data_IF_739242419180
#
_entry.id   IF_739242419180
#
_cell.length_a   1.000
_cell.length_b   1.000
_cell.length_c   1.000
_cell.angle_alpha   90.00
_cell.angle_beta   90.00
_cell.angle_gamma   90.00
#
_symmetry.space_group_name_H-M   'P 1'
#
loop_
_entity.id
_entity.type
_entity.pdbx_description
1 polymer ?
#
# COMPACT_ATOMS: atom_id res chain seq x y z
N UNK A 1 -15.15 -0.51 15.94
CA UNK A 1 -13.57 0.42 15.98
C UNK A 1 -13.84 1.43 14.26
N UNK A 2 -13.64 0.54 13.39
CA UNK A 2 -13.04 0.95 12.10
C UNK A 2 -13.92 1.65 11.60
N UNK A 3 -15.42 1.95 11.97
CA UNK A 3 -16.83 2.79 12.00
C UNK A 3 -16.52 3.93 12.47
N UNK A 4 -16.30 3.98 13.80
CA UNK A 4 -15.65 4.57 14.88
C UNK A 4 -14.72 5.80 14.30
N UNK A 5 -13.59 5.23 13.82
CA UNK A 5 -12.24 5.62 13.56
C UNK A 5 -12.65 6.80 12.07
N UNK A 6 -13.49 6.40 11.09
CA UNK A 6 -13.45 6.58 10.07
C UNK A 6 -14.18 8.25 10.39
N UNK A 7 -14.81 8.58 11.59
CA UNK A 7 -15.45 9.86 11.59
C UNK A 7 -14.41 11.01 11.89
N UNK A 8 -13.15 10.82 12.61
CA UNK A 8 -11.50 11.76 12.80
C UNK A 8 -11.37 12.08 11.27
N UNK A 9 -11.83 11.43 10.24
CA UNK A 9 -11.44 11.83 8.99
C UNK A 9 -12.15 12.72 7.97
N UNK A 10 -13.57 13.00 8.51
CA UNK A 10 -14.61 13.43 7.58
C UNK A 10 -14.14 15.33 7.93
N UNK A 11 -14.35 15.61 6.87
CA UNK A 11 -14.60 17.21 6.37
C UNK A 11 -16.19 17.78 6.83
N UNK A 12 -15.88 19.10 7.75
CA UNK A 12 -17.30 19.81 8.01
C UNK A 12 -18.28 19.45 6.84
N UNK A 13 -19.21 18.87 7.43
CA UNK A 13 -20.51 18.95 6.73
C UNK A 13 -20.48 18.14 5.52
N UNK A 14 -19.75 17.00 5.57
CA UNK A 14 -19.32 15.76 4.53
C UNK A 14 -20.03 14.05 5.65
N UNK A 15 -20.33 13.52 5.24
CA UNK A 15 -20.54 12.13 5.45
C UNK A 15 -19.24 11.63 5.16
N UNK A 16 -18.40 10.51 6.19
CA UNK A 16 -17.58 9.80 5.98
C UNK A 16 -17.63 9.13 5.57
N UNK A 17 -16.79 8.07 4.61
CA UNK A 17 -16.78 7.31 3.65
C UNK A 17 -15.85 6.08 4.32
N UNK A 18 -16.53 4.81 4.33
CA UNK A 18 -15.96 3.65 4.49
C UNK A 18 -16.39 2.12 3.51
N UNK A 19 -15.56 1.73 3.04
CA UNK A 19 -15.63 0.82 2.05
C UNK A 19 -15.24 -0.42 2.73
N UNK A 20 -15.60 -1.24 2.84
CA UNK A 20 -15.60 -2.94 2.72
C UNK A 20 -15.29 -3.91 1.68
N UNK A 21 -14.03 -4.91 1.67
CA UNK A 21 -14.33 -5.85 1.00
C UNK A 21 -14.60 -6.77 1.60
N UNK A 22 -15.58 -7.56 1.24
CA UNK A 22 -15.91 -8.67 2.24
C UNK A 22 -16.26 -9.84 1.40
N UNK A 23 -16.18 -11.17 1.77
CA UNK A 23 -17.16 -12.56 0.84
C UNK A 23 -18.52 -12.03 0.93
N UNK A 24 -19.58 -12.33 -0.57
CA UNK A 24 -21.12 -12.17 -0.68
C UNK A 24 -21.71 -13.09 0.66
N UNK A 25 -21.59 -14.42 1.40
CA UNK A 25 -21.66 -14.72 2.43
C UNK A 25 -22.17 -13.33 3.67
N UNK A 26 -21.29 -12.90 3.82
CA UNK A 26 -21.07 -12.23 5.16
C UNK A 26 -21.75 -10.44 4.95
N UNK A 27 -21.95 -10.27 3.96
CA UNK A 27 -22.52 -9.05 3.46
C UNK A 27 -23.57 -8.60 4.32
N UNK A 28 -24.50 -9.59 4.72
CA UNK A 28 -25.64 -9.75 5.10
C UNK A 28 -25.63 -9.32 6.75
N UNK A 29 -24.68 -9.75 7.52
CA UNK A 29 -24.15 -9.42 8.64
C UNK A 29 -23.23 -8.34 8.81
N UNK A 30 -22.68 -7.47 7.95
CA UNK A 30 -22.17 -6.38 7.84
C UNK A 30 -23.04 -5.04 7.98
N UNK A 31 -23.87 -5.05 6.90
CA UNK A 31 -24.98 -4.52 6.82
C UNK A 31 -26.21 -4.19 8.41
N UNK A 32 -26.09 -5.73 8.84
CA UNK A 32 -26.64 -5.34 9.94
C UNK A 32 -26.31 -4.40 11.36
N UNK A 33 -24.64 -4.73 11.17
CA UNK A 33 -23.91 -3.86 12.05
C UNK A 33 -23.86 -2.31 11.50
N UNK A 34 -23.62 -2.04 10.36
CA UNK A 34 -23.46 -1.06 9.74
C UNK A 34 -24.79 0.20 10.01
N UNK A 35 -26.25 -0.75 9.36
CA UNK A 35 -27.26 0.35 9.38
C UNK A 35 -27.38 0.87 9.79
N UNK A 36 -26.79 1.26 11.39
CA UNK A 36 -27.15 2.41 12.83
C UNK A 36 -26.23 3.34 12.07
N UNK A 37 -25.50 3.72 11.44
CA UNK A 37 -24.49 4.46 11.41
C UNK A 37 -25.19 5.57 10.38
N UNK A 38 -26.29 6.36 10.37
CA UNK A 38 -26.94 6.98 9.17
C UNK A 38 -25.70 8.55 8.82
N UNK A 39 -24.61 8.60 9.65
CA UNK A 39 -23.68 9.60 9.21
C UNK A 39 -22.27 8.85 8.14
N UNK A 40 -23.23 7.64 7.62
CA UNK A 40 -21.54 7.44 7.48
C UNK A 40 -22.50 6.85 5.38
N UNK A 41 -21.21 6.99 4.87
CA UNK A 41 -21.39 6.60 3.33
C UNK A 41 -21.02 5.02 3.25
N UNK A 42 -21.21 3.69 3.18
CA UNK A 42 -20.73 2.47 3.62
C UNK A 42 -21.40 1.75 2.21
N UNK A 43 -19.68 1.55 1.52
CA UNK A 43 -19.97 0.57 0.28
C UNK A 43 -19.14 -0.80 0.73
N UNK A 44 -19.57 -1.44 -0.25
CA UNK A 44 -19.23 -2.74 -0.02
C UNK A 44 -18.92 -3.50 -0.99
N UNK A 45 -17.28 -4.07 -1.97
CA UNK A 45 -17.00 -4.53 -2.90
C UNK A 45 -16.52 -6.67 -2.61
N UNK A 46 -16.66 -6.73 -3.83
CA UNK A 46 -16.48 -8.19 -3.72
C UNK A 46 -14.55 -8.34 -4.25
N UNK A 47 -13.89 -9.86 -3.78
CA UNK A 47 -12.68 -10.20 -4.89
C UNK A 47 -13.00 -10.52 -5.87
N UNK A 48 -12.85 -10.16 -7.12
CA UNK A 48 -12.83 -10.78 -8.50
C UNK A 48 -12.87 -12.41 -8.38
N UNK A 49 -13.80 -12.89 -9.07
CA UNK A 49 -13.68 -14.24 -8.91
C UNK A 49 -12.02 -14.79 -10.03
N UNK A 50 -11.70 -13.87 -11.04
CA UNK A 50 -10.97 -14.23 -12.03
C UNK A 50 -9.69 -14.18 -11.15
N UNK A 51 -9.09 -13.69 -9.83
CA UNK A 51 -8.11 -13.27 -8.99
C UNK A 51 -8.07 -14.77 -8.26
N UNK A 52 -9.06 -15.93 -8.31
CA UNK A 52 -9.09 -16.55 -7.34
C UNK A 52 -7.99 -17.95 -7.94
N UNK A 53 -7.68 -18.65 -6.77
CA UNK A 53 -6.45 -19.58 -7.11
C UNK A 53 -6.82 -20.79 -7.18
N UNK A 54 -5.87 -21.54 -8.01
CA UNK A 54 -5.97 -23.31 -7.76
C UNK A 54 -5.96 -23.38 -6.35
N UNK A 55 -6.48 -24.35 -5.68
CA UNK A 55 -6.41 -25.40 -4.31
C UNK A 55 -5.48 -26.13 -4.69
N UNK A 56 -4.03 -26.33 -3.61
CA UNK A 56 -3.36 -27.64 -4.01
C UNK A 56 -3.35 -27.93 -2.89
N UNK A 57 -2.50 -29.53 -3.06
CA UNK A 57 -2.31 -30.52 -2.34
C UNK A 57 -1.00 -30.70 -1.35
N UNK A 58 -0.82 -31.10 -0.43
CA UNK A 58 0.64 -30.76 0.28
C UNK A 58 1.88 -31.02 -0.58
N UNK A 59 1.71 -31.73 -1.75
CA UNK A 59 2.25 -32.62 -3.02
C UNK A 59 2.50 -31.37 -4.03
N UNK A 60 2.04 -30.30 -4.07
CA UNK A 60 1.62 -29.37 -5.06
C UNK A 60 0.98 -29.92 -6.62
N UNK A 61 0.14 -30.51 -5.93
CA UNK A 61 -0.97 -31.27 -7.41
C UNK A 61 -1.70 -30.42 -7.01
N UNK A 62 -3.16 -30.28 -8.25
CA UNK A 62 -4.23 -29.39 -7.87
C UNK A 62 -5.08 -30.24 -7.43
N UNK A 63 -5.81 -29.49 -6.21
CA UNK A 63 -6.74 -30.09 -5.46
C UNK A 63 -7.93 -30.28 -6.30
N UNK A 64 -8.91 -31.13 -6.11
CA UNK A 64 -10.15 -31.28 -6.86
C UNK A 64 -11.17 -31.98 -6.06
N UNK A 65 -12.41 -31.31 -6.46
CA UNK A 65 -13.70 -31.88 -5.33
C UNK A 65 -14.56 -32.91 -6.31
N UNK A 66 -15.51 -33.57 -5.99
CA UNK A 66 -16.76 -34.23 -6.88
C UNK A 66 -16.28 -34.29 -8.25
N UNK A 67 -16.04 -35.06 -8.96
CA UNK A 67 -15.96 -35.59 -10.48
C UNK A 67 -15.39 -34.29 -10.74
N UNK A 68 -13.86 -34.48 -10.02
CA UNK A 68 -12.87 -34.25 -10.75
C UNK A 68 -12.47 -32.83 -11.06
N UNK A 69 -13.76 -32.09 -10.74
CA UNK A 69 -13.15 -30.40 -10.87
C UNK A 69 -12.15 -29.83 -10.02
N UNK A 70 -11.30 -29.13 -10.46
CA UNK A 70 -10.33 -27.61 -10.01
C UNK A 70 -11.20 -27.02 -8.83
N UNK A 71 -10.93 -27.06 -7.55
CA UNK A 71 -11.06 -26.17 -6.66
C UNK A 71 -10.35 -24.56 -6.82
N UNK A 72 -11.04 -23.87 -6.60
CA UNK A 72 -10.84 -22.16 -6.37
C UNK A 72 -10.85 -21.83 -5.17
N UNK A 73 -9.64 -21.37 -4.92
CA UNK A 73 -10.53 -20.81 -3.70
C UNK A 73 -10.05 -18.97 -3.50
N UNK A 74 -11.08 -17.93 -3.05
CA UNK A 74 -10.02 -16.94 -3.09
C UNK A 74 -8.78 -16.52 -2.97
N UNK A 75 -7.88 -15.45 -3.42
CA UNK A 75 -6.28 -14.81 -3.81
C UNK A 75 -6.39 -14.69 -2.09
N UNK A 76 -4.84 -14.32 -2.36
CA UNK A 76 -4.70 -13.12 -1.26
C UNK A 76 -4.72 -12.02 -1.40
N UNK A 77 -4.23 -10.91 -0.43
CA UNK A 77 -4.31 -9.48 -0.12
C UNK A 77 -4.26 -8.58 -1.48
N UNK A 78 -3.38 -9.74 -2.36
CA UNK A 78 -3.01 -9.06 -3.26
C UNK A 78 -4.21 -8.84 -4.75
N UNK A 79 -4.51 -9.94 -4.60
CA UNK A 79 -6.10 -10.01 -5.45
C UNK A 79 -6.87 -8.47 -5.02
N UNK A 80 -6.65 -7.89 -3.93
CA UNK A 80 -7.76 -6.69 -3.70
C UNK A 80 -7.11 -5.37 -4.07
N UNK A 81 -6.03 -5.47 -4.93
CA UNK A 81 -5.45 -4.14 -5.70
C UNK A 81 -6.65 -3.28 -6.23
N UNK A 82 -7.46 -4.84 -7.41
CA UNK A 82 -8.25 -4.22 -8.42
C UNK A 82 -9.88 -3.54 -7.40
N UNK A 83 -9.84 -3.77 -6.32
CA UNK A 83 -11.24 -3.45 -5.60
C UNK A 83 -10.84 -1.71 -5.14
N UNK A 84 -9.54 -1.86 -4.80
CA UNK A 84 -8.58 -0.69 -4.46
C UNK A 84 -9.08 0.52 -5.16
N UNK A 85 -8.23 -0.02 -6.71
CA UNK A 85 -8.06 1.18 -7.73
C UNK A 85 -9.71 1.25 -8.14
N UNK A 86 -10.40 0.75 -7.89
CA UNK A 86 -12.13 0.68 -8.20
C UNK A 86 -12.59 2.52 -7.27
N UNK A 87 -11.95 2.50 -6.33
CA UNK A 87 -12.02 3.78 -5.30
C UNK A 87 -12.29 4.53 -6.15
N UNK A 88 -12.91 5.77 -6.11
CA UNK A 88 -13.12 6.99 -6.53
C UNK A 88 -12.61 8.02 -5.47
N UNK A 89 -11.14 8.08 -4.73
CA UNK A 89 -11.20 9.17 -3.45
C UNK A 89 -10.23 9.56 -3.48
N UNK A 90 -9.47 10.65 -3.67
CA UNK A 90 -8.44 11.34 -3.21
C UNK A 90 -6.95 10.98 -2.44
N UNK A 91 -7.63 10.10 -1.42
CA UNK A 91 -6.65 9.87 -0.41
C UNK A 91 -7.33 7.88 0.29
N UNK A 92 -7.18 7.25 0.16
CA UNK A 92 -7.38 5.89 0.81
C UNK A 92 -6.45 5.46 2.37
N UNK A 93 -7.30 5.64 3.12
CA UNK A 93 -6.82 4.70 4.33
C UNK A 93 -7.09 3.33 4.33
N UNK A 94 -5.97 2.69 4.29
CA UNK A 94 -5.94 0.89 4.57
C UNK A 94 -6.07 0.29 5.68
N UNK A 95 -6.65 -0.25 5.83
CA UNK A 95 -6.76 -1.32 7.07
C UNK A 95 -7.56 -2.39 6.75
N UNK A 96 -6.40 -3.48 8.05
CA UNK A 96 -7.28 -5.04 8.00
C UNK A 96 -8.22 -4.54 8.67
N UNK A 97 -9.12 -5.81 8.63
CA UNK A 97 -10.01 -5.62 9.32
C UNK A 97 -10.40 -6.08 11.01
N UNK A 98 -9.21 -7.05 10.65
CA UNK A 98 -8.34 -7.84 12.52
C UNK A 98 -7.95 -6.88 12.88
N UNK A 99 -6.99 -5.55 12.49
CA UNK A 99 -6.57 -4.89 13.56
C UNK A 99 -7.23 -4.13 13.27
N UNK A 100 -7.43 -4.25 15.19
CA UNK A 100 -8.08 -3.48 16.05
C UNK A 100 -7.46 -3.26 17.24
N UNK A 101 -7.58 -2.29 17.46
CA UNK A 101 -6.72 -1.98 19.47
C UNK A 101 -8.41 -0.85 20.30
N UNK A 102 -8.27 -1.28 21.92
CA UNK A 102 -9.30 -0.78 22.38
C UNK A 102 -8.55 0.02 23.41
N UNK A 103 -7.19 -0.05 23.55
CA UNK A 103 -6.50 0.66 24.15
C UNK A 103 -5.75 2.14 23.63
N UNK A 104 -5.39 3.08 23.72
CA UNK A 104 -4.33 4.25 23.10
C UNK A 104 -5.22 5.03 21.81
N UNK A 105 -6.74 4.65 21.56
CA UNK A 105 -7.23 5.63 20.84
C UNK A 105 -6.90 6.51 19.98
N UNK A 106 -6.82 7.61 20.57
CA UNK A 106 -5.83 9.23 20.40
C UNK A 106 -4.87 8.91 20.42
N UNK A 107 -3.84 8.11 20.78
CA UNK A 107 -2.42 8.49 20.20
C UNK A 107 -2.47 7.60 18.61
N UNK A 108 -3.09 6.16 18.70
CA UNK A 108 -3.11 5.65 17.50
C UNK A 108 -3.81 6.75 16.26
N UNK A 109 -4.76 7.78 16.78
CA UNK A 109 -5.38 8.40 15.53
C UNK A 109 -4.66 9.74 15.14
N UNK A 110 -4.01 10.22 16.10
CA UNK A 110 -2.98 11.07 15.74
C UNK A 110 -1.39 10.60 14.99
N UNK A 111 -1.20 9.54 15.77
CA UNK A 111 -0.02 9.28 14.82
C UNK A 111 -0.86 8.54 12.76
N UNK A 112 -1.92 8.16 12.93
CA UNK A 112 -2.52 8.08 11.76
C UNK A 112 -2.94 9.44 10.75
N UNK A 113 -3.27 10.56 11.53
CA UNK A 113 -3.17 11.59 10.99
C UNK A 113 -1.70 12.50 10.52
N UNK A 114 -0.72 11.97 10.96
CA UNK A 114 0.30 12.43 10.98
C UNK A 114 0.61 11.50 9.91
N UNK A 115 0.83 10.10 9.59
CA UNK A 115 1.06 9.55 8.19
C UNK A 115 -0.05 10.05 6.69
N UNK A 116 -0.68 10.47 7.09
CA UNK A 116 -2.08 11.04 6.31
C UNK A 116 -1.28 12.56 6.03
N UNK A 117 -1.15 13.41 7.00
CA UNK A 117 -0.20 14.59 6.25
C UNK A 117 0.91 14.34 5.85
N UNK A 118 1.82 13.56 6.19
CA UNK A 118 2.76 13.32 5.37
C UNK A 118 2.51 12.91 3.71
N UNK A 119 1.29 12.17 3.63
CA UNK A 119 1.20 11.66 2.16
C UNK A 119 1.15 12.59 1.63
N UNK A 120 -0.26 13.72 1.89
CA UNK A 120 -0.91 15.05 1.41
C UNK A 120 0.51 16.25 1.13
N UNK A 121 1.03 16.15 1.92
CA UNK A 121 2.28 17.03 1.66
C UNK A 121 3.55 16.73 0.40
N UNK A 122 3.61 15.11 0.52
CA UNK A 122 4.45 14.07 -0.48
C UNK A 122 3.83 14.84 -1.52
N UNK A 123 2.33 14.39 -1.87
CA UNK A 123 1.62 14.43 -3.19
C UNK A 123 1.61 15.69 -3.31
N UNK A 124 1.30 16.40 -2.56
CA UNK A 124 1.62 18.38 -3.48
C UNK A 124 3.29 18.42 -4.05
N UNK A 125 4.05 18.10 -3.74
CA UNK A 125 5.61 18.39 -4.05
C UNK A 125 5.74 17.50 -5.01
N UNK A 126 5.04 15.90 -5.16
CA UNK A 126 5.08 15.87 -6.25
C UNK A 126 4.17 16.26 -7.14
N UNK A 127 3.12 16.62 -7.23
CA UNK A 127 2.73 17.37 -8.25
C UNK A 127 3.08 18.82 -8.68
N UNK A 128 3.81 19.42 -7.95
CA UNK A 128 4.46 20.31 -7.96
C UNK A 128 5.60 20.03 -9.47
N UNK A 129 6.13 19.24 -8.61
CA UNK A 129 7.56 18.78 -9.56
C UNK A 129 6.90 18.09 -10.73
N UNK A 130 5.53 17.96 -10.93
CA UNK A 130 5.27 17.40 -12.40
C UNK A 130 4.99 18.09 -13.14
N UNK A 131 4.06 19.19 -12.93
CA UNK A 131 3.83 20.49 -13.15
C UNK A 131 5.15 21.57 -14.11
N UNK A 132 5.78 20.81 -13.49
CA UNK A 132 7.07 22.18 -13.72
C UNK A 132 7.93 21.19 -14.92
N UNK A 133 8.46 19.82 -14.70
CA UNK A 133 8.59 18.92 -16.00
C UNK A 133 7.71 19.11 -16.77
N UNK A 134 6.57 18.53 -16.63
CA UNK A 134 5.50 18.98 -17.90
C UNK A 134 5.47 20.15 -18.65
N UNK A 135 5.48 21.53 -17.80
CA UNK A 135 5.82 22.70 -18.53
C UNK A 135 6.68 23.33 -19.20
N UNK A 136 7.50 22.55 -19.15
CA UNK A 136 9.06 22.51 -19.30
C UNK A 136 9.87 23.88 -18.72
N UNK A 137 9.27 24.07 -17.18
CA UNK A 137 9.65 25.22 -16.06
C UNK A 137 10.47 24.74 -15.73
N UNK A 138 11.76 23.66 -15.96
CA UNK A 138 12.79 23.05 -15.63
C UNK A 138 14.20 23.30 -16.78
N UNK A 139 14.97 23.62 -15.78
CA UNK A 139 16.41 23.88 -16.61
C UNK A 139 17.37 22.83 -15.99
N UNK A 140 18.71 23.06 -16.13
CA UNK A 140 19.66 22.31 -15.58
C UNK A 140 19.87 22.70 -13.86
N UNK A 141 19.65 23.81 -13.78
CA UNK A 141 20.26 24.46 -12.41
C UNK A 141 19.28 23.71 -11.27
N UNK A 142 17.76 24.12 -11.63
CA UNK A 142 16.46 23.79 -10.65
C UNK A 142 15.72 22.08 -11.12
N UNK A 143 16.66 21.43 -11.82
CA UNK A 143 16.34 19.80 -11.55
C UNK A 143 16.92 19.10 -10.69
N UNK A 144 17.53 19.87 -9.60
CA UNK A 144 18.53 19.19 -8.72
C UNK A 144 17.89 19.45 -7.51
N UNK A 145 16.80 20.35 -7.74
CA UNK A 145 15.53 20.08 -6.48
C UNK A 145 14.63 19.19 -6.80
N UNK A 146 14.29 19.09 -7.66
CA UNK A 146 13.32 17.98 -8.32
C UNK A 146 14.19 16.48 -7.89
N UNK A 147 15.93 16.16 -8.08
CA UNK A 147 16.38 14.92 -7.34
C UNK A 147 16.52 14.64 -6.13
N UNK A 148 16.95 16.05 -5.51
CA UNK A 148 17.76 15.89 -3.94
C UNK A 148 15.91 15.92 -3.13
N UNK A 149 14.68 16.12 -3.73
CA UNK A 149 13.34 15.78 -3.03
C UNK A 149 12.89 14.35 -3.30
N UNK A 150 12.93 13.68 -4.82
CA UNK A 150 12.92 12.21 -5.27
C UNK A 150 14.21 11.40 -4.48
N UNK A 151 15.63 11.45 -3.99
CA UNK A 151 16.16 10.67 -3.55
C UNK A 151 16.14 10.94 -2.02
N UNK A 152 16.11 11.95 -1.12
CA UNK A 152 16.22 12.32 -0.16
C UNK A 152 15.01 12.17 0.26
N UNK A 153 13.87 12.62 0.25
CA UNK A 153 12.49 13.08 1.06
C UNK A 153 11.82 11.50 0.90
N UNK A 154 11.94 11.57 -1.13
CA UNK A 154 10.89 10.43 -0.96
C UNK A 154 11.67 8.61 -1.12
N UNK A 155 13.20 8.76 -0.19
CA UNK A 155 13.51 7.77 -0.46
C UNK A 155 13.64 6.85 -1.83
N UNK A 156 13.47 7.16 -2.37
CA UNK A 156 13.70 6.82 -4.35
C UNK A 156 15.75 6.88 -4.55
N UNK A 157 16.41 5.93 -4.57
CA UNK A 157 17.71 6.11 -5.02
C UNK A 157 17.56 5.95 -6.69
N UNK A 158 18.08 7.11 -7.15
CA UNK A 158 18.26 7.14 -8.93
C UNK A 158 19.43 6.22 -9.46
N UNK A 159 19.74 6.00 -10.92
CA UNK A 159 20.82 5.22 -11.24
C UNK A 159 21.74 6.04 -10.58
N UNK A 160 23.06 4.96 -10.66
CA UNK A 160 24.77 5.95 -10.82
C UNK A 160 24.67 6.32 -11.51
N UNK A 161 24.26 6.22 -12.62
CA UNK A 161 24.84 6.93 -14.41
C UNK A 161 23.50 7.82 -14.61
N UNK A 162 22.91 8.03 -13.44
CA UNK A 162 21.62 8.99 -14.05
C UNK A 162 21.84 10.87 -14.18
N UNK A 163 23.34 11.42 -13.50
CA UNK A 163 23.53 11.97 -13.75
C UNK A 163 24.87 12.33 -14.86
N UNK A 164 25.17 11.03 -15.44
CA UNK A 164 25.13 11.12 -17.17
C UNK A 164 24.44 11.51 -18.10
N UNK A 165 22.83 11.31 -17.63
CA UNK A 165 21.68 11.61 -18.87
C UNK A 165 21.73 12.61 -19.42
N UNK A 166 21.67 12.91 -20.86
CA UNK A 166 21.34 13.76 -21.22
C UNK A 166 20.06 14.82 -20.45
N UNK A 167 19.69 16.02 -20.56
CA UNK A 167 19.11 16.71 -19.72
C UNK A 167 17.66 16.37 -19.75
N UNK A 168 16.67 15.99 -21.39
CA UNK A 168 15.23 15.79 -21.88
C UNK A 168 15.33 14.21 -21.01
N UNK A 169 16.58 13.46 -21.27
CA UNK A 169 16.29 11.95 -20.41
C UNK A 169 16.21 11.99 -18.94
N UNK A 170 17.22 12.67 -18.39
CA UNK A 170 16.49 13.02 -16.56
C UNK A 170 15.09 13.59 -16.23
N UNK A 171 14.73 14.57 -17.13
CA UNK A 171 13.19 14.93 -17.34
C UNK A 171 12.21 13.93 -17.20
N UNK A 172 12.17 13.20 -18.00
CA UNK A 172 11.58 11.79 -18.95
C UNK A 172 11.67 10.81 -17.29
N UNK A 173 12.98 10.39 -17.18
CA UNK A 173 12.55 9.47 -15.88
C UNK A 173 12.43 10.26 -14.67
N UNK A 174 12.54 11.18 -14.14
CA UNK A 174 11.66 11.78 -12.96
C UNK A 174 10.65 11.69 -13.57
N UNK A 175 9.94 12.05 -14.71
CA UNK A 175 8.41 12.17 -14.94
C UNK A 175 7.82 10.73 -14.78
N UNK A 176 8.67 10.08 -15.26
CA UNK A 176 7.80 8.38 -14.64
C UNK A 176 7.74 7.95 -13.75
N UNK A 177 8.91 7.83 -13.03
CA UNK A 177 9.05 8.02 -11.44
C UNK A 177 8.46 8.69 -10.55
N UNK A 178 7.78 9.97 -10.71
CA UNK A 178 6.89 10.81 -10.31
C UNK A 178 5.20 10.69 -10.11
N UNK A 179 5.05 10.18 -11.60
CA UNK A 179 3.92 9.47 -11.88
C UNK A 179 3.25 8.69 -11.43
N UNK A 180 3.56 8.22 -10.76
CA UNK A 180 2.96 6.90 -9.76
C UNK A 180 2.27 7.21 -8.77
N UNK A 181 1.13 6.21 -7.95
CA UNK A 181 1.16 5.83 -7.25
C UNK A 181 1.73 6.16 -5.73
N UNK A 182 1.27 6.83 -4.71
CA UNK A 182 2.55 7.45 -3.47
C UNK A 182 1.45 6.36 -2.28
N UNK A 183 2.29 5.46 -1.46
CA UNK A 183 1.92 4.63 -0.19
C UNK A 183 3.15 5.28 0.35
N UNK A 184 2.17 5.89 1.49
CA UNK A 184 3.03 5.81 3.02
C UNK A 184 2.45 4.75 4.08
N UNK A 185 3.62 4.11 4.47
CA UNK A 185 3.16 3.23 5.34
C UNK A 185 3.98 3.22 7.04
N UNK A 186 2.75 3.20 7.57
CA UNK A 186 3.09 3.16 9.32
C UNK A 186 3.72 1.66 9.72
N UNK A 187 4.98 2.51 10.30
CA UNK A 187 6.24 1.17 10.85
C UNK A 187 6.05 0.76 12.25
N UNK A 188 5.76 0.22 12.79
CA UNK A 188 6.14 -0.17 14.38
C UNK A 188 7.20 -1.29 14.76
N UNK A 189 7.97 -1.02 15.92
CA UNK A 189 9.26 -2.07 16.67
C UNK A 189 8.21 -3.49 16.45
N UNK A 190 9.14 -4.56 15.96
CA UNK A 190 8.40 -6.06 15.62
C UNK A 190 8.97 -6.88 17.40
N UNK A 191 7.91 -6.67 17.93
CA UNK A 191 8.15 -7.46 19.35
C UNK A 191 7.92 -9.31 19.00
N UNK A 192 8.09 -9.69 18.08
CA UNK A 192 7.26 -10.76 17.98
C UNK A 192 6.17 -10.69 17.34
N UNK A 193 5.46 -10.28 16.43
CA UNK A 193 4.04 -10.24 16.07
C UNK A 193 4.30 -10.75 13.87
N UNK A 194 4.02 -11.13 13.42
CA UNK A 194 3.84 -11.82 11.99
C UNK A 194 3.40 -10.37 11.42
N UNK A 195 3.79 -10.11 10.35
CA UNK A 195 3.67 -9.65 9.30
C UNK A 195 4.88 -8.53 8.41
N UNK A 196 4.46 -7.93 7.29
CA UNK A 196 5.25 -7.72 6.23
C UNK A 196 6.35 -6.34 7.53
N UNK A 197 7.36 -6.60 6.77
CA UNK A 197 8.47 -5.53 7.38
C UNK A 197 9.56 -5.01 5.87
N UNK A 198 9.87 -3.55 6.55
CA UNK A 198 10.36 -2.89 5.22
C UNK A 198 11.54 -3.14 4.95
N UNK A 199 11.87 -2.97 3.80
CA UNK A 199 12.98 -4.14 3.35
C UNK A 199 13.86 -3.00 1.58
N UNK A 200 14.55 -3.00 1.55
CA UNK A 200 15.48 -2.70 0.14
C UNK A 200 15.13 -3.93 -0.47
N UNK A 201 14.68 -3.76 -1.81
CA UNK A 201 14.71 -5.04 -2.24
C UNK A 201 15.48 -4.54 -4.06
N UNK A 202 16.17 -5.73 -4.27
CA UNK A 202 16.85 -5.26 -5.58
C UNK A 202 15.88 -5.84 -6.78
N UNK A 203 15.41 -5.31 -8.24
CA UNK A 203 14.81 -5.65 -9.05
C UNK A 203 15.43 -6.33 -9.69
N UNK A 204 15.00 -7.15 -11.00
CA UNK A 204 16.02 -7.62 -12.14
C UNK A 204 16.97 -6.84 -12.97
N UNK A 205 16.67 -5.49 -12.65
CA UNK A 205 17.86 -4.13 -13.07
C UNK A 205 19.06 -3.62 -12.20
N UNK A 206 18.61 -4.64 -11.30
CA UNK A 206 19.92 -4.35 -10.42
C UNK A 206 19.06 -3.06 -9.25
N UNK A 207 18.19 -2.57 -9.49
CA UNK A 207 17.52 -1.45 -9.02
C UNK A 207 16.72 -1.36 -7.75
N UNK A 208 17.33 -0.78 -6.41
CA UNK A 208 17.20 -0.49 -5.15
C UNK A 208 15.41 -0.04 -5.04
N UNK A 209 14.48 -0.74 -4.04
CA UNK A 209 13.79 0.37 -3.82
C UNK A 209 12.87 -0.09 -2.36
N UNK A 210 12.18 0.15 -1.98
CA UNK A 210 11.60 0.45 -0.28
C UNK A 210 10.34 -0.59 -0.76
N UNK A 211 9.70 -1.37 -0.44
CA UNK A 211 8.50 -2.77 -0.30
C UNK A 211 8.50 -3.04 1.30
N UNK A 212 7.20 -3.21 1.30
CA UNK A 212 6.94 -4.37 2.57
C UNK A 212 7.09 -5.40 2.17
N UNK A 213 7.94 -6.61 2.71
CA UNK A 213 8.28 -7.82 2.03
C UNK A 213 7.62 -9.17 3.53
N UNK A 214 6.70 -9.64 3.24
CA UNK A 214 6.64 -10.53 4.11
C UNK A 214 7.61 -12.05 3.99
N UNK A 215 6.97 -12.79 4.99
CA UNK A 215 7.85 -14.08 5.13
C UNK A 215 7.58 -15.40 4.14
N UNK A 216 6.57 -15.16 3.56
CA UNK A 216 6.44 -16.13 2.38
C UNK A 216 6.75 -15.64 1.24
N UNK A 217 7.08 -14.60 1.16
CA UNK A 217 8.22 -13.93 -0.10
C UNK A 217 9.78 -13.70 0.05
N UNK A 218 10.36 -14.07 0.66
CA UNK A 218 11.73 -14.66 1.10
C UNK A 218 12.10 -15.79 1.60
N UNK A 219 13.16 -16.23 0.52
CA UNK A 219 14.14 -17.63 0.32
C UNK A 219 14.76 -17.79 2.00
N UNK A 220 14.16 -18.77 2.55
CA UNK A 220 14.51 -18.79 4.02
C UNK A 220 15.70 -19.76 3.62
N UNK A 221 16.31 -20.18 2.39
CA UNK A 221 17.04 -21.31 2.14
C UNK A 221 18.25 -20.70 1.86
N UNK A 222 18.35 -19.47 1.04
CA UNK A 222 19.25 -18.15 1.39
C UNK A 222 19.82 -17.34 2.47
N UNK A 223 21.00 -17.98 2.88
CA UNK A 223 21.49 -17.05 4.04
C UNK A 223 21.29 -15.91 4.09
N UNK A 224 21.69 -15.30 3.46
CA UNK A 224 21.66 -13.86 3.35
C UNK A 224 20.38 -13.23 3.25
N UNK A 225 19.32 -13.71 2.78
CA UNK A 225 18.27 -13.48 2.80
C UNK A 225 16.97 -13.46 3.99
N UNK A 226 17.77 -15.12 4.56
CA UNK A 226 17.22 -15.14 6.14
C UNK A 226 17.99 -14.35 7.14
N UNK A 227 19.25 -14.11 7.15
CA UNK A 227 19.99 -13.34 7.78
C UNK A 227 19.61 -11.44 7.98
N UNK A 228 19.07 -11.15 6.42
CA UNK A 228 18.21 -9.65 6.75
C UNK A 228 16.80 -9.41 7.14
N UNK A 229 15.86 -10.65 6.49
CA UNK A 229 14.79 -10.91 7.50
C UNK A 229 14.61 -11.15 8.91
N UNK A 230 15.65 -11.89 9.40
CA UNK A 230 15.56 -12.17 11.29
C UNK A 230 16.22 -10.89 11.35
N UNK A 231 17.25 -10.06 11.10
CA UNK A 231 17.49 -8.44 11.53
C UNK A 231 16.41 -7.67 11.49
N UNK A 232 15.19 -7.84 10.67
CA UNK A 232 14.27 -6.68 10.80
C UNK A 232 13.80 -6.58 11.97
N UNK A 233 13.76 -4.97 12.06
CA UNK A 233 13.43 -4.33 13.67
C UNK A 233 11.95 -3.81 13.45
N UNK A 234 11.44 -3.62 12.50
CA UNK A 234 10.33 -3.00 12.30
C UNK A 234 8.94 -3.73 11.47
N UNK A 235 7.82 -4.11 11.08
CA UNK A 235 7.23 -3.97 10.89
C UNK A 235 5.90 -3.76 10.28
N UNK A 236 5.20 -3.33 9.79
CA UNK A 236 3.81 -2.68 8.83
C UNK A 236 2.69 -3.09 9.75
N UNK A 237 2.14 -3.04 10.64
CA UNK A 237 0.59 -3.29 11.14
C UNK A 237 -0.33 -3.28 10.06
N UNK A 238 -0.21 -2.69 8.76
CA UNK A 238 -1.46 -2.46 7.94
C UNK A 238 -2.42 -1.17 8.61
N UNK A 239 -1.85 -0.16 8.15
CA UNK A 239 -2.62 0.96 8.81
C UNK A 239 -2.18 2.13 8.39
#
# INVERSE_FOLDING_TARGET
>A
EHVFETDFYKKPNQKSKIHFTVTKEFEKDFLVVTNKYENLEITFSYQNETSDTIAVNADNSPFRIEKDELFFRPGGHGALIENLNQLQSDVVFIKNIDNVSQNNRELILNHKKLLGGILLYTKRQVEISLQKLLNNEINENNIKEIIDFVEVKMSFPLPSEFKMFQFEYQKEYLIKILNRPIRVCGMVKNEGEPGGGPFWVQDEKGRHNLQIVESSQVDLTNENQRTIFKNSTHFNPVD
#
